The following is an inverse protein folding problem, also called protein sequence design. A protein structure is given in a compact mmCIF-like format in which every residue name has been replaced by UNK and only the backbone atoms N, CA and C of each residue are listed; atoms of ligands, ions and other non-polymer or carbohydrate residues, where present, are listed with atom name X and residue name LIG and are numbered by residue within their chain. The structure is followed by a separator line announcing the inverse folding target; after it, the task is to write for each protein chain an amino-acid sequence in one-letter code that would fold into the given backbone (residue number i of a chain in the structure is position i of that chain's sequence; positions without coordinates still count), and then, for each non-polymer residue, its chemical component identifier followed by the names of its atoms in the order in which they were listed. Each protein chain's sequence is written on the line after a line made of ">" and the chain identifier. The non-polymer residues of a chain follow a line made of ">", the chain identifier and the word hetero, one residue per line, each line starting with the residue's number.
data_IF_618076115014
#
_entry.id   IF_618076115014
#
_cell.length_a   1.000
_cell.length_b   1.000
_cell.length_c   1.000
_cell.angle_alpha   90.00
_cell.angle_beta   90.00
_cell.angle_gamma   90.00
#
_symmetry.space_group_name_H-M   'P 1'
#
loop_
_entity.id
_entity.type
_entity.pdbx_description
1 polymer ?
#
# COMPACT_ATOMS: atom_id res chain seq x y z
N UNK A 1 -4.14 101.37 -62.84
CA UNK A 1 -5.41 102.06 -61.72
C UNK A 1 -6.77 100.55 -61.35
N UNK A 2 -6.24 99.25 -61.26
CA UNK A 2 -7.17 98.37 -61.22
C UNK A 2 -6.70 97.19 -60.29
N UNK A 3 -5.42 97.51 -59.86
CA UNK A 3 -4.99 96.55 -58.43
C UNK A 3 -5.48 97.32 -56.96
N UNK A 4 -5.63 98.19 -57.19
CA UNK A 4 -6.39 99.02 -55.76
C UNK A 4 -8.12 98.65 -54.92
N UNK A 5 -8.74 98.58 -56.24
CA UNK A 5 -9.82 98.19 -55.93
C UNK A 5 -9.88 97.06 -55.62
N UNK A 6 -9.69 95.62 -56.14
CA UNK A 6 -9.70 94.49 -55.70
C UNK A 6 -9.37 94.41 -54.33
N UNK A 7 -8.14 94.68 -53.69
CA UNK A 7 -8.27 94.56 -52.70
C UNK A 7 -8.60 94.79 -51.34
N UNK A 8 -9.64 96.00 -51.78
CA UNK A 8 -10.43 96.78 -50.79
C UNK A 8 -11.48 96.07 -50.23
N UNK A 9 -12.27 95.38 -51.91
CA UNK A 9 -13.45 94.54 -51.49
C UNK A 9 -13.46 93.08 -50.93
N UNK A 10 -12.08 92.70 -51.06
CA UNK A 10 -11.66 91.23 -50.39
C UNK A 10 -11.53 91.77 -48.70
N UNK A 11 -11.06 92.97 -48.34
CA UNK A 11 -10.97 93.45 -47.35
C UNK A 11 -12.24 93.04 -46.52
N UNK A 12 -13.52 93.88 -47.04
CA UNK A 12 -14.89 93.51 -46.56
C UNK A 12 -15.61 92.79 -46.35
N UNK A 13 -15.26 91.72 -47.53
CA UNK A 13 -16.01 89.93 -47.48
C UNK A 13 -15.21 89.58 -46.54
N UNK A 14 -13.98 89.64 -45.56
CA UNK A 14 -13.47 89.02 -44.90
C UNK A 14 -13.73 89.23 -43.52
N UNK A 15 -14.37 90.58 -43.38
CA UNK A 15 -14.86 91.22 -42.20
C UNK A 15 -16.42 90.55 -41.95
N UNK A 16 -17.02 90.74 -42.84
CA UNK A 16 -18.67 90.02 -42.85
C UNK A 16 -18.31 88.17 -42.28
N UNK A 17 -17.47 87.69 -43.06
CA UNK A 17 -17.24 86.70 -42.51
C UNK A 17 -17.24 85.95 -41.33
N UNK A 18 -16.48 87.13 -40.54
CA UNK A 18 -15.65 87.10 -39.49
C UNK A 18 -16.90 86.85 -38.42
N UNK A 19 -17.78 87.69 -38.78
CA UNK A 19 -19.23 88.78 -37.90
C UNK A 19 -20.04 87.09 -37.80
N UNK A 20 -20.11 87.18 -39.00
CA UNK A 20 -21.09 85.70 -39.01
C UNK A 20 -20.73 84.28 -38.78
N UNK A 21 -19.61 84.23 -38.57
CA UNK A 21 -18.70 82.87 -38.33
C UNK A 21 -19.08 82.96 -36.41
N UNK A 22 -18.55 84.48 -35.87
CA UNK A 22 -18.54 84.38 -34.36
C UNK A 22 -20.00 84.26 -33.77
N UNK A 23 -20.98 84.65 -34.44
CA UNK A 23 -22.57 84.66 -34.18
C UNK A 23 -22.45 83.20 -34.37
N UNK A 24 -22.64 82.74 -35.48
CA UNK A 24 -22.69 81.04 -35.40
C UNK A 24 -21.83 80.23 -34.28
N UNK A 25 -20.57 80.60 -34.21
CA UNK A 25 -20.34 79.94 -32.54
C UNK A 25 -20.49 80.36 -31.42
N UNK A 26 -21.11 81.15 -31.35
CA UNK A 26 -22.08 81.90 -30.09
C UNK A 26 -23.10 80.71 -29.90
N UNK A 27 -24.02 81.03 -31.21
CA UNK A 27 -25.46 80.11 -30.88
C UNK A 27 -25.40 78.77 -30.67
N UNK A 28 -24.25 77.88 -31.74
CA UNK A 28 -23.70 76.68 -31.09
C UNK A 28 -23.41 76.24 -29.97
N UNK A 29 -22.68 77.52 -28.80
CA UNK A 29 -21.98 77.54 -27.78
C UNK A 29 -23.30 77.41 -26.66
N UNK A 30 -24.59 77.83 -26.92
CA UNK A 30 -25.63 78.57 -25.81
C UNK A 30 -26.66 77.30 -26.12
N UNK A 31 -26.46 76.40 -27.53
CA UNK A 31 -27.50 75.21 -27.59
C UNK A 31 -26.67 74.01 -26.98
N UNK A 32 -25.57 73.92 -27.00
CA UNK A 32 -24.16 73.32 -26.15
C UNK A 32 -24.54 73.21 -24.93
N UNK A 33 -24.35 74.46 -23.81
CA UNK A 33 -24.75 74.71 -23.05
C UNK A 33 -26.26 73.95 -22.06
N UNK A 34 -26.92 74.50 -22.83
CA UNK A 34 -28.66 74.15 -23.20
C UNK A 34 -29.07 72.31 -22.49
N UNK A 35 -28.77 71.97 -23.69
CA UNK A 35 -28.25 70.42 -23.88
C UNK A 35 -27.84 69.99 -22.55
N UNK A 36 -26.84 70.33 -22.08
CA UNK A 36 -25.59 69.82 -20.86
C UNK A 36 -26.13 70.03 -19.90
N UNK A 37 -27.26 71.14 -19.81
CA UNK A 37 -28.09 71.41 -18.45
C UNK A 37 -29.07 70.80 -18.48
N UNK A 38 -29.74 69.94 -19.63
CA UNK A 38 -30.79 69.44 -19.39
C UNK A 38 -30.38 67.60 -19.02
N UNK A 39 -29.11 67.17 -19.65
CA UNK A 39 -28.62 65.92 -19.10
C UNK A 39 -27.84 65.93 -18.24
N UNK A 40 -27.86 67.02 -17.12
CA UNK A 40 -27.57 66.99 -15.55
C UNK A 40 -28.82 66.29 -14.88
N UNK A 41 -29.90 67.18 -15.71
CA UNK A 41 -31.05 67.21 -15.12
C UNK A 41 -31.70 65.93 -14.90
N UNK A 42 -31.68 64.97 -16.07
CA UNK A 42 -31.98 63.47 -16.14
C UNK A 42 -30.85 62.46 -15.68
N UNK A 43 -29.86 63.47 -15.19
CA UNK A 43 -28.81 62.32 -14.36
C UNK A 43 -29.17 62.74 -12.98
N UNK A 44 -29.85 63.62 -12.79
CA UNK A 44 -30.28 63.61 -11.20
C UNK A 44 -31.03 63.21 -11.44
N UNK A 45 -32.36 62.83 -12.17
CA UNK A 45 -33.43 61.95 -11.67
C UNK A 45 -33.13 60.25 -12.00
N UNK A 46 -32.42 59.79 -12.97
CA UNK A 46 -31.94 58.87 -12.77
C UNK A 46 -31.03 58.12 -11.69
N UNK A 47 -30.27 59.00 -10.76
CA UNK A 47 -29.48 58.88 -9.34
C UNK A 47 -31.10 58.67 -8.34
N UNK A 48 -31.92 59.57 -8.14
CA UNK A 48 -32.89 59.63 -7.31
C UNK A 48 -33.89 57.91 -7.78
N UNK A 49 -33.84 57.41 -8.91
CA UNK A 49 -34.96 56.49 -9.04
C UNK A 49 -33.75 55.38 -8.58
N UNK A 50 -32.56 55.12 -9.02
CA UNK A 50 -31.72 54.07 -8.75
C UNK A 50 -31.74 54.15 -6.93
N UNK A 51 -31.90 55.14 -6.05
CA UNK A 51 -31.99 55.58 -4.58
C UNK A 51 -33.40 54.91 -4.27
N UNK A 52 -34.49 55.05 -4.86
CA UNK A 52 -35.55 54.08 -4.07
C UNK A 52 -35.22 52.68 -5.06
N UNK A 53 -35.15 52.82 -5.51
CA UNK A 53 -34.95 51.52 -6.27
C UNK A 53 -34.08 50.38 -4.97
N UNK A 54 -33.04 51.13 -4.77
CA UNK A 54 -31.88 50.57 -3.71
C UNK A 54 -32.34 50.50 -2.36
N UNK A 55 -33.41 51.33 -1.85
CA UNK A 55 -34.19 51.09 -0.41
C UNK A 55 -35.42 50.42 -0.48
N UNK A 56 -36.31 49.78 -1.63
CA UNK A 56 -36.90 48.78 -2.15
C UNK A 56 -36.37 48.07 -1.62
N UNK A 57 -35.09 47.19 -2.07
CA UNK A 57 -34.59 46.24 -2.58
C UNK A 57 -33.96 45.86 -0.60
N UNK A 58 -33.52 46.94 -0.21
CA UNK A 58 -33.09 47.14 1.12
C UNK A 58 -34.27 47.05 2.35
N UNK A 59 -35.26 47.19 1.93
CA UNK A 59 -36.86 46.88 2.68
C UNK A 59 -37.43 45.26 2.57
N UNK A 60 -37.18 44.86 1.49
CA UNK A 60 -37.03 43.22 1.01
C UNK A 60 -36.18 42.49 1.91
N UNK A 61 -34.91 42.84 2.29
CA UNK A 61 -33.83 42.20 2.07
C UNK A 61 -34.22 41.92 4.39
N UNK A 62 -35.27 43.01 4.81
CA UNK A 62 -35.76 43.00 5.93
C UNK A 62 -36.68 42.52 6.30
N UNK A 63 -37.62 41.99 5.39
CA UNK A 63 -38.84 41.44 5.54
C UNK A 63 -38.44 40.02 6.38
N UNK A 64 -39.44 39.49 7.46
CA UNK A 64 -39.22 38.39 8.00
C UNK A 64 -38.87 37.13 7.41
N UNK A 65 -39.75 37.20 6.36
CA UNK A 65 -39.94 36.11 5.13
C UNK A 65 -38.56 36.27 4.73
N UNK A 66 -38.00 36.90 4.13
CA UNK A 66 -36.72 36.62 3.27
C UNK A 66 -35.43 36.93 4.29
N UNK A 67 -35.52 36.60 5.61
CA UNK A 67 -34.77 36.51 6.69
C UNK A 67 -35.02 34.91 6.91
N UNK A 68 -35.81 34.32 6.53
CA UNK A 68 -36.03 32.93 7.07
C UNK A 68 -35.96 31.92 6.13
N UNK A 69 -35.86 32.99 4.87
CA UNK A 69 -35.70 32.00 3.66
C UNK A 69 -34.25 31.77 3.47
N UNK A 70 -33.25 32.88 3.92
CA UNK A 70 -32.00 33.11 3.82
C UNK A 70 -31.33 32.48 5.03
N UNK A 71 -32.22 32.31 5.99
CA UNK A 71 -31.80 31.47 7.19
C UNK A 71 -31.66 29.64 6.80
N UNK A 72 -32.83 29.51 6.44
CA UNK A 72 -33.36 27.66 6.03
C UNK A 72 -32.08 27.63 5.08
N UNK A 73 -31.75 28.39 3.73
CA UNK A 73 -30.41 28.01 2.92
C UNK A 73 -29.34 28.33 3.56
N UNK A 74 -28.87 28.82 4.61
CA UNK A 74 -27.68 28.63 5.15
C UNK A 74 -27.89 27.54 6.36
N UNK A 75 -28.58 27.10 6.74
CA UNK A 75 -28.58 26.08 7.28
C UNK A 75 -28.57 24.81 6.00
N UNK A 76 -29.42 24.88 5.46
CA UNK A 76 -29.02 23.57 4.54
C UNK A 76 -27.28 23.48 3.91
N UNK A 77 -27.47 24.60 3.63
CA UNK A 77 -25.49 25.03 3.17
C UNK A 77 -24.57 24.21 4.25
N UNK A 78 -24.96 24.60 5.36
CA UNK A 78 -24.24 24.25 6.79
C UNK A 78 -24.59 22.77 6.93
N UNK A 79 -25.13 22.52 6.59
CA UNK A 79 -25.85 20.90 7.27
C UNK A 79 -25.19 19.82 6.02
N UNK A 80 -25.58 20.41 4.93
CA UNK A 80 -24.55 19.42 3.86
C UNK A 80 -22.89 19.69 3.78
N UNK A 81 -22.52 20.78 4.07
CA UNK A 81 -21.55 20.56 4.52
C UNK A 81 -20.25 20.17 5.76
N UNK A 82 -21.79 19.84 6.71
CA UNK A 82 -21.12 19.11 7.99
C UNK A 82 -21.20 17.29 7.24
N UNK A 83 -22.29 17.26 6.60
CA UNK A 83 -22.31 16.27 6.00
C UNK A 83 -21.30 15.44 5.70
N UNK A 84 -20.61 16.65 4.68
CA UNK A 84 -19.21 15.81 3.68
C UNK A 84 -18.13 16.02 4.58
N UNK A 85 -18.16 16.50 5.13
CA UNK A 85 -16.95 16.95 6.46
C UNK A 85 -17.00 15.55 6.93
N UNK A 86 -18.14 15.09 7.55
CA UNK A 86 -18.04 13.67 8.01
C UNK A 86 -17.86 12.49 7.53
N UNK A 87 -18.50 12.74 5.83
CA UNK A 87 -17.93 11.70 5.00
C UNK A 87 -16.52 11.98 4.80
N UNK A 88 -15.91 12.56 4.74
CA UNK A 88 -14.12 12.97 4.58
C UNK A 88 -13.34 12.38 5.33
N UNK A 89 -14.29 12.56 6.97
CA UNK A 89 -13.29 12.30 8.24
C UNK A 89 -13.53 10.70 8.37
N UNK A 90 -14.47 10.08 7.82
CA UNK A 90 -14.57 8.33 8.16
C UNK A 90 -13.75 8.21 6.55
N UNK A 91 -13.56 8.25 5.48
CA UNK A 91 -12.49 8.01 4.64
C UNK A 91 -11.31 8.38 4.54
N UNK A 92 -10.95 9.13 5.55
CA UNK A 92 -9.53 9.54 5.78
C UNK A 92 -9.23 8.61 7.47
N UNK A 93 -10.08 8.10 8.04
CA UNK A 93 -9.64 7.50 9.21
C UNK A 93 -9.31 5.68 8.50
N UNK A 94 -10.37 5.35 8.16
CA UNK A 94 -9.81 4.31 6.91
C UNK A 94 -8.44 4.12 5.98
N UNK A 95 -8.20 5.49 5.82
CA UNK A 95 -7.03 5.39 4.83
C UNK A 95 -5.76 5.85 5.70
N UNK A 96 -5.84 6.45 6.82
CA UNK A 96 -4.84 6.54 7.82
C UNK A 96 -4.75 4.62 8.52
N UNK A 97 -6.06 4.25 8.58
CA UNK A 97 -5.52 3.08 9.15
C UNK A 97 -4.96 1.63 8.25
N UNK A 98 -4.65 2.03 7.06
CA UNK A 98 -4.25 1.33 5.69
C UNK A 98 -2.85 2.09 5.42
N UNK A 99 -2.53 3.32 5.66
CA UNK A 99 -1.46 3.54 5.74
C UNK A 99 -0.46 3.04 6.91
N UNK A 100 -1.13 2.91 7.96
CA UNK A 100 -0.29 2.76 9.15
C UNK A 100 -0.22 1.10 9.26
N UNK A 101 -1.19 0.69 8.55
CA UNK A 101 -0.83 -1.20 8.34
C UNK A 101 0.45 -1.37 7.42
N UNK A 102 0.75 -0.67 6.32
CA UNK A 102 1.55 -0.37 5.68
C UNK A 102 2.81 0.05 5.90
N UNK A 103 2.59 1.39 7.10
CA UNK A 103 3.83 1.71 7.50
C UNK A 103 4.65 0.53 8.39
N UNK A 104 3.95 -0.38 9.49
CA UNK A 104 4.12 -1.45 10.24
C UNK A 104 4.27 -2.16 9.07
N UNK A 105 4.28 -2.95 8.37
CA UNK A 105 4.29 -4.33 7.27
C UNK A 105 5.66 -3.72 6.83
N UNK A 106 6.37 -2.29 6.02
CA UNK A 106 7.24 -1.79 5.79
C UNK A 106 8.54 -1.87 6.83
N UNK A 107 7.97 -1.37 7.74
CA UNK A 107 9.35 -1.60 9.26
C UNK A 107 9.56 -2.70 9.91
N UNK A 108 8.18 -3.79 9.78
CA UNK A 108 8.81 -4.94 9.98
C UNK A 108 9.75 -5.68 8.66
N UNK A 109 9.33 -5.23 7.96
CA UNK A 109 10.72 -5.40 6.10
C UNK A 109 11.85 -4.96 6.52
N UNK A 110 11.72 -3.63 7.01
CA UNK A 110 12.99 -3.04 7.30
C UNK A 110 13.92 -3.29 8.59
N UNK A 111 13.24 -4.09 9.30
CA UNK A 111 13.62 -4.88 10.65
C UNK A 111 14.06 -6.16 10.13
N UNK A 112 13.54 -7.10 9.38
CA UNK A 112 13.81 -8.30 8.37
C UNK A 112 15.20 -7.95 7.92
N UNK A 113 15.38 -6.93 6.99
CA UNK A 113 16.25 -6.48 5.79
C UNK A 113 17.52 -6.02 6.58
N UNK A 114 16.99 -5.10 8.29
CA UNK A 114 18.31 -4.96 8.80
C UNK A 114 18.49 -6.15 9.59
N UNK A 115 17.87 -7.01 9.97
CA UNK A 115 18.66 -8.23 10.48
C UNK A 115 19.26 -9.50 9.96
N UNK A 116 19.18 -8.79 8.40
CA UNK A 116 19.76 -9.96 7.75
C UNK A 116 20.89 -8.78 7.02
N UNK A 117 20.53 -7.44 7.21
CA UNK A 117 22.27 -6.41 7.00
C UNK A 117 22.84 -6.17 8.12
N UNK A 118 22.14 -6.95 9.13
CA UNK A 118 23.10 -6.50 10.70
C UNK A 118 24.22 -7.43 10.41
N UNK A 119 25.20 -6.90 9.90
CA UNK A 119 26.69 -7.04 9.66
C UNK A 119 27.10 -8.51 9.58
N UNK A 120 27.13 -9.24 8.10
CA UNK A 120 27.93 -10.26 7.61
C UNK A 120 29.22 -9.88 8.64
N UNK A 121 29.61 -10.69 9.56
CA UNK A 121 31.06 -10.91 10.42
C UNK A 121 31.64 -12.10 9.59
N UNK A 122 32.45 -11.91 8.79
CA UNK A 122 33.76 -12.60 8.25
C UNK A 122 34.90 -13.10 9.47
N UNK A 123 34.86 -13.56 10.06
CA UNK A 123 36.01 -14.02 10.60
C UNK A 123 37.71 -14.30 10.32
N UNK A 124 38.24 -13.05 9.88
CA UNK A 124 39.24 -12.98 8.93
C UNK A 124 40.91 -14.03 10.20
N UNK A 125 41.12 -14.90 9.72
CA UNK A 125 42.01 -16.16 9.95
C UNK A 125 43.71 -14.72 10.21
N UNK A 126 43.70 -13.83 9.41
CA UNK A 126 45.16 -13.12 9.60
C UNK A 126 45.16 -11.82 10.58
N UNK A 127 43.86 -11.18 10.94
CA UNK A 127 43.58 -10.24 11.47
C UNK A 127 43.09 -10.79 12.89
N UNK A 128 42.65 -11.90 13.25
CA UNK A 128 41.72 -12.60 14.12
C UNK A 128 40.48 -11.63 14.87
N UNK A 129 40.17 -11.24 13.82
CA UNK A 129 38.94 -10.32 14.80
C UNK A 129 37.46 -10.67 13.37
N UNK A 130 36.29 -10.52 13.94
CA UNK A 130 34.87 -10.37 13.20
C UNK A 130 34.91 -8.98 12.28
N UNK A 131 35.34 -9.21 10.72
CA UNK A 131 34.92 -8.08 10.11
C UNK A 131 33.60 -7.92 9.56
N UNK A 132 33.25 -6.95 9.23
CA UNK A 132 31.91 -6.39 8.57
C UNK A 132 32.46 -6.59 6.82
N UNK A 133 31.40 -7.53 6.21
CA UNK A 133 31.90 -7.98 4.72
C UNK A 133 31.06 -6.65 4.09
N UNK A 134 31.53 -6.19 3.24
CA UNK A 134 31.09 -4.98 2.14
C UNK A 134 30.49 -5.30 1.25
N UNK A 135 29.50 -4.94 1.08
CA UNK A 135 28.33 -5.90 -0.13
C UNK A 135 29.07 -5.67 -1.54
N UNK A 136 29.49 -4.77 -1.53
CA UNK A 136 30.82 -4.79 -2.89
C UNK A 136 31.55 -5.95 -3.50
N UNK A 137 32.00 -6.41 -1.89
CA UNK A 137 33.23 -7.31 -2.41
C UNK A 137 32.69 -8.88 -2.19
N UNK A 138 30.87 -9.04 -1.73
CA UNK A 138 30.45 -10.35 -2.69
C UNK A 138 30.68 -10.91 -3.23
N UNK A 139 30.82 -12.31 -4.02
CA UNK A 139 30.80 -12.94 -5.22
C UNK A 139 29.39 -13.93 -5.20
N UNK A 140 28.33 -13.40 -5.74
CA UNK A 140 27.62 -14.70 -6.02
C UNK A 140 27.65 -16.05 -6.94
N UNK A 141 27.39 -17.23 -6.61
CA UNK A 141 27.71 -18.64 -7.19
C UNK A 141 26.98 -18.99 -6.85
N UNK A 142 26.65 -20.17 -8.46
CA UNK A 142 25.70 -21.21 -8.14
C UNK A 142 26.46 -22.40 -7.92
N UNK A 143 26.33 -23.20 -6.48
CA UNK A 143 27.26 -24.02 -6.36
C UNK A 143 27.00 -25.65 -6.48
N UNK A 144 25.16 -25.31 -7.39
CA UNK A 144 25.27 -26.83 -8.14
C UNK A 144 23.45 -27.29 -7.86
N UNK A 145 22.97 -28.45 -7.29
CA UNK A 145 21.03 -28.84 -7.59
C UNK A 145 21.36 -29.87 -6.53
N UNK A 146 20.42 -29.98 -5.66
CA UNK A 146 19.86 -31.00 -4.78
C UNK A 146 18.86 -32.03 -5.30
N UNK A 147 18.91 -33.06 -5.62
CA UNK A 147 17.53 -33.86 -6.07
C UNK A 147 17.11 -34.61 -4.77
N UNK A 148 15.28 -34.12 -4.36
CA UNK A 148 15.08 -34.94 -3.42
C UNK A 148 14.03 -35.86 -3.24
N UNK A 149 13.81 -37.03 -2.79
CA UNK A 149 12.89 -37.98 -3.13
C UNK A 149 12.27 -38.23 -1.96
N UNK A 150 11.77 -37.30 -0.72
CA UNK A 150 11.77 -37.37 0.12
C UNK A 150 10.69 -36.59 1.11
N UNK A 151 10.74 -35.10 0.18
CA UNK A 151 10.53 -33.87 0.28
C UNK A 151 10.79 -33.22 1.41
N UNK A 152 12.31 -33.77 1.90
CA UNK A 152 12.97 -33.56 2.75
C UNK A 152 14.68 -32.88 2.83
N UNK A 153 15.04 -32.11 3.04
CA UNK A 153 16.71 -31.99 2.95
C UNK A 153 17.17 -31.64 4.50
N UNK A 154 18.47 -33.05 4.43
CA UNK A 154 19.01 -33.08 6.01
C UNK A 154 20.43 -31.88 5.53
N UNK A 155 21.02 -31.11 6.29
CA UNK A 155 21.87 -30.50 6.30
C UNK A 155 22.52 -30.75 7.65
N UNK A 156 24.03 -31.73 7.79
CA UNK A 156 25.08 -32.40 8.71
C UNK A 156 26.21 -32.22 8.13
N UNK A 157 27.38 -32.57 9.40
CA UNK A 157 28.52 -33.13 8.65
C UNK A 157 28.67 -34.00 8.01
N UNK A 158 29.37 -34.13 7.42
CA UNK A 158 29.35 -35.53 6.75
C UNK A 158 30.29 -36.72 7.91
N UNK A 159 30.83 -35.94 8.68
CA UNK A 159 31.73 -37.41 9.60
C UNK A 159 30.43 -37.65 10.90
N UNK A 160 29.76 -36.61 10.88
CA UNK A 160 28.33 -37.15 11.96
C UNK A 160 27.57 -38.28 11.24
N UNK A 161 27.65 -38.23 10.14
CA UNK A 161 26.69 -39.11 9.02
C UNK A 161 27.36 -40.44 9.24
N UNK A 162 28.57 -40.44 8.79
CA UNK A 162 29.41 -41.73 9.34
C UNK A 162 29.58 -42.53 10.83
N UNK A 163 29.42 -41.70 11.07
CA UNK A 163 29.70 -42.01 12.68
C UNK A 163 28.46 -41.82 13.95
N UNK A 164 27.54 -41.32 13.83
CA UNK A 164 26.45 -40.82 15.05
C UNK A 164 25.14 -41.20 14.13
N UNK A 165 25.49 -41.98 12.80
CA UNK A 165 23.57 -41.97 12.42
C UNK A 165 23.10 -43.09 12.70
N UNK A 166 22.02 -43.10 13.73
CA UNK A 166 21.48 -43.94 14.16
C UNK A 166 20.54 -45.18 13.29
N UNK A 167 20.73 -46.12 12.90
CA UNK A 167 20.33 -46.96 12.05
C UNK A 167 19.36 -48.15 13.12
N UNK A 168 19.17 -47.81 14.42
CA UNK A 168 18.50 -48.60 15.23
C UNK A 168 16.84 -48.65 15.64
N UNK A 169 16.81 -47.03 15.00
CA UNK A 169 15.83 -46.54 15.03
C UNK A 169 15.08 -47.00 14.39
N UNK A 170 13.68 -46.92 14.58
CA UNK A 170 12.35 -47.66 13.77
C UNK A 170 11.59 -46.35 12.96
N UNK A 171 11.32 -46.60 12.03
CA UNK A 171 9.92 -45.39 11.02
C UNK A 171 8.79 -45.90 11.50
N UNK A 172 7.44 -45.16 12.63
CA UNK A 172 6.61 -46.08 13.03
C UNK A 172 5.50 -44.28 11.99
N UNK A 173 4.62 -44.45 10.84
CA UNK A 173 4.24 -43.55 10.07
C UNK A 173 2.45 -43.38 11.00
N UNK A 174 2.76 -43.32 12.37
CA UNK A 174 1.78 -43.26 13.35
C UNK A 174 0.79 -41.88 13.09
N UNK A 175 0.01 -41.77 12.07
CA UNK A 175 -1.00 -40.33 11.85
C UNK A 175 -2.60 -40.83 12.45
N UNK A 176 -2.93 -39.84 13.65
CA UNK A 176 -3.88 -40.42 14.32
C UNK A 176 -4.72 -39.17 14.11
N UNK A 177 -6.15 -39.36 13.94
CA UNK A 177 -7.14 -38.52 13.84
C UNK A 177 -8.62 -38.80 14.47
N UNK A 178 -9.00 -37.86 15.39
CA UNK A 178 -10.05 -37.98 16.33
C UNK A 178 -11.41 -37.39 15.88
N UNK A 179 -12.31 -37.81 15.81
CA UNK A 179 -13.55 -37.60 15.71
C UNK A 179 -14.35 -37.07 16.60
N UNK A 180 -14.89 -36.20 16.31
CA UNK A 180 -15.61 -35.06 17.43
C UNK A 180 -16.48 -35.15 17.28
N UNK A 181 -17.86 -36.12 17.16
CA UNK A 181 -18.54 -36.76 17.47
C UNK A 181 -18.94 -37.43 18.30
N UNK A 182 -17.84 -38.46 18.24
CA UNK A 182 -17.54 -39.67 19.34
C UNK A 182 -16.79 -39.52 20.07
N UNK A 183 -15.58 -38.91 19.85
CA UNK A 183 -14.00 -38.51 20.41
C UNK A 183 -13.42 -40.09 19.93
N UNK A 184 -13.81 -41.02 18.99
CA UNK A 184 -13.01 -42.01 18.33
C UNK A 184 -11.69 -41.83 17.89
N UNK A 185 -10.66 -42.56 18.05
CA UNK A 185 -9.54 -41.83 17.68
C UNK A 185 -9.37 -42.89 16.43
N UNK A 186 -8.92 -42.72 15.25
CA UNK A 186 -8.25 -43.39 13.77
C UNK A 186 -7.37 -42.99 13.34
N UNK A 187 -6.55 -44.43 13.11
CA UNK A 187 -5.13 -44.72 12.79
C UNK A 187 -5.09 -45.11 11.00
N UNK A 188 -4.31 -43.76 10.67
CA UNK A 188 -4.06 -44.62 8.80
C UNK A 188 -2.78 -45.00 9.38
N UNK A 189 -3.50 -46.59 8.01
CA UNK A 189 -2.78 -48.07 8.17
C UNK A 189 -3.06 -49.10 8.88
N UNK A 190 -4.16 -48.55 9.80
CA UNK A 190 -4.93 -49.74 10.81
C UNK A 190 -6.56 -49.38 10.79
N UNK A 191 -7.14 -48.10 10.58
CA UNK A 191 -8.55 -48.12 10.24
C UNK A 191 -8.88 -47.85 8.86
N UNK A 192 -7.67 -47.33 7.73
CA UNK A 192 -8.01 -46.64 6.59
C UNK A 192 -6.55 -47.09 6.52
N UNK A 193 -6.57 -47.61 4.97
CA UNK A 193 -5.39 -47.48 4.17
C UNK A 193 -5.08 -45.63 3.15
N UNK A 194 -5.97 -45.58 2.65
CA UNK A 194 -6.36 -44.32 1.50
C UNK A 194 -6.66 -43.30 2.18
N UNK A 195 -7.15 -42.02 1.75
CA UNK A 195 -7.54 -41.37 2.76
C UNK A 195 -9.06 -40.93 1.72
N UNK A 196 -8.88 -41.53 0.40
CA UNK A 196 -10.48 -41.59 -0.06
C UNK A 196 -11.10 -43.14 0.30
N UNK A 197 -10.69 -43.84 1.13
CA UNK A 197 -11.41 -45.26 1.63
C UNK A 197 -12.07 -44.60 2.56
N UNK A 198 -13.57 -45.61 2.30
CA UNK A 198 -14.32 -45.29 3.06
C UNK A 198 -14.09 -45.55 5.09
N UNK A 199 -14.19 -45.19 5.39
CA UNK A 199 -13.77 -45.43 6.99
C UNK A 199 -15.56 -46.22 7.48
N UNK A 200 -15.57 -47.36 7.34
CA UNK A 200 -17.11 -48.27 7.26
C UNK A 200 -17.59 -47.65 8.48
N UNK A 201 -17.22 -47.88 9.84
CA UNK A 201 -18.00 -47.63 10.65
C UNK A 201 -18.64 -45.91 10.30
N UNK A 202 -18.14 -45.08 9.94
CA UNK A 202 -18.70 -43.49 9.45
C UNK A 202 -19.17 -43.38 8.33
N UNK A 203 -19.03 -44.84 7.16
CA UNK A 203 -19.83 -44.29 6.32
C UNK A 203 -19.30 -43.08 5.16
N UNK A 204 -18.18 -42.83 5.42
CA UNK A 204 -17.70 -41.70 4.86
C UNK A 204 -15.56 -41.13 4.44
N UNK A 205 -15.63 -40.86 4.01
CA UNK A 205 -14.37 -40.88 3.45
C UNK A 205 -13.50 -39.84 4.46
N UNK A 206 -12.00 -40.34 5.44
CA UNK A 206 -11.32 -39.24 5.90
C UNK A 206 -11.02 -38.02 5.65
N UNK A 207 -11.39 -37.82 3.72
CA UNK A 207 -11.03 -36.21 3.45
C UNK A 207 -12.80 -35.92 3.19
N UNK A 208 -13.48 -36.27 3.43
CA UNK A 208 -14.97 -35.53 3.74
C UNK A 208 -15.01 -34.99 5.10
N UNK A 209 -14.81 -36.27 5.70
CA UNK A 209 -14.97 -36.06 7.26
C UNK A 209 -14.00 -34.56 7.85
N UNK A 210 -12.54 -34.75 6.97
CA UNK A 210 -11.53 -33.67 7.68
C UNK A 210 -12.17 -32.11 7.08
N UNK A 211 -12.64 -32.08 6.07
CA UNK A 211 -13.32 -31.19 5.34
C UNK A 211 -14.52 -30.59 5.82
N UNK A 212 -15.44 -31.53 6.42
CA UNK A 212 -16.50 -31.31 7.24
C UNK A 212 -16.08 -30.92 9.05
N UNK A 213 -14.63 -30.90 9.30
CA UNK A 213 -14.34 -30.19 10.47
C UNK A 213 -14.55 -31.61 11.56
N UNK A 214 -15.09 -32.78 10.95
CA UNK A 214 -15.36 -34.00 11.81
C UNK A 214 -13.98 -34.47 12.00
N UNK A 215 -13.04 -34.56 11.56
CA UNK A 215 -11.65 -35.74 11.57
C UNK A 215 -11.07 -34.68 11.85
N UNK A 216 -9.93 -34.25 13.00
CA UNK A 216 -9.11 -33.08 13.36
C UNK A 216 -7.83 -34.23 13.53
N UNK A 217 -6.55 -33.42 12.86
CA UNK A 217 -5.07 -34.71 13.07
C UNK A 217 -4.38 -34.59 14.65
N UNK A 218 -4.38 -35.58 15.24
CA UNK A 218 -3.69 -35.38 16.35
C UNK A 218 -2.28 -35.27 16.26
N UNK A 219 -1.39 -34.45 16.90
CA UNK A 219 -0.14 -34.20 16.89
C UNK A 219 0.35 -35.22 17.74
N UNK A 220 1.22 -36.09 17.38
CA UNK A 220 2.01 -37.13 18.42
C UNK A 220 3.90 -36.19 18.68
N UNK A 221 4.09 -35.92 19.39
CA UNK A 221 5.26 -35.60 20.06
C UNK A 221 6.35 -36.60 19.87
N UNK A 222 6.90 -36.15 18.83
CA UNK A 222 8.38 -37.13 18.61
C UNK A 222 9.51 -36.97 18.94
N UNK A 223 10.31 -37.41 19.37
CA UNK A 223 11.89 -37.19 19.43
C UNK A 223 12.72 -37.10 18.17
N UNK A 224 13.16 -36.04 17.77
CA UNK A 224 14.21 -35.36 16.20
C UNK A 224 15.53 -35.93 16.53
N UNK A 225 15.45 -37.44 16.54
CA UNK A 225 16.63 -38.09 16.62
C UNK A 225 17.62 -38.03 15.18
N UNK A 226 19.10 -38.52 15.20
CA UNK A 226 19.71 -38.29 14.18
C UNK A 226 20.04 -39.49 13.57
N UNK A 227 18.73 -39.78 12.86
CA UNK A 227 18.55 -41.17 12.30
C UNK A 227 17.55 -40.70 11.25
N UNK A 228 17.25 -41.58 10.31
CA UNK A 228 16.22 -41.21 8.71
C UNK A 228 14.88 -41.10 9.71
N UNK A 229 14.03 -41.79 10.30
CA UNK A 229 13.28 -41.39 11.41
C UNK A 229 12.93 -40.34 11.89
N UNK A 230 14.08 -39.57 12.50
CA UNK A 230 14.23 -38.74 13.17
C UNK A 230 14.35 -37.63 12.08
N UNK A 231 14.73 -37.58 10.98
CA UNK A 231 14.80 -37.02 10.26
C UNK A 231 13.29 -36.37 9.88
N UNK A 232 13.24 -37.68 9.02
CA UNK A 232 11.53 -37.08 8.63
C UNK A 232 10.24 -36.58 9.61
N UNK A 233 10.24 -36.98 10.99
CA UNK A 233 9.52 -36.65 11.65
C UNK A 233 9.61 -35.03 11.80
N UNK A 234 10.97 -34.25 11.87
CA UNK A 234 11.64 -32.85 11.95
C UNK A 234 11.09 -32.39 10.32
N UNK A 235 11.28 -33.16 9.23
CA UNK A 235 10.16 -32.18 8.38
C UNK A 235 8.95 -32.38 8.17
N UNK A 236 8.00 -33.17 9.11
CA UNK A 236 6.79 -32.92 9.37
C UNK A 236 6.27 -32.60 10.31
N UNK A 237 7.22 -31.57 11.50
CA UNK A 237 6.97 -30.78 12.12
C UNK A 237 6.09 -29.76 11.70
N UNK A 238 5.04 -29.22 12.80
CA UNK A 238 4.30 -28.15 12.91
C UNK A 238 5.28 -26.58 12.04
N UNK A 239 6.55 -26.82 12.34
CA UNK A 239 7.24 -25.85 11.73
C UNK A 239 8.01 -26.21 10.33
N UNK A 240 7.57 -27.39 9.85
CA UNK A 240 8.08 -27.66 8.73
C UNK A 240 10.19 -28.16 9.14
N UNK A 241 10.43 -27.92 9.84
CA UNK A 241 12.12 -28.51 10.16
C UNK A 241 12.01 -29.18 11.72
N UNK A 242 13.05 -29.45 11.77
CA UNK A 242 13.76 -29.56 13.15
C UNK A 242 15.49 -29.87 13.37
N UNK A 243 15.97 -29.52 14.59
CA UNK A 243 17.78 -29.97 14.54
C UNK A 243 17.34 -31.22 15.65
N UNK A 244 17.88 -32.27 14.11
CA UNK A 244 18.41 -33.00 15.25
C UNK A 244 19.29 -33.70 16.35
N UNK A 245 18.79 -34.37 17.23
CA UNK A 245 19.60 -34.96 18.57
C UNK A 245 20.51 -35.97 18.30
N UNK A 246 21.92 -35.81 18.96
CA UNK A 246 22.74 -37.19 19.46
C UNK A 246 22.02 -37.99 20.04
N UNK A 247 22.68 -39.30 19.91
CA UNK A 247 22.34 -40.38 21.03
C UNK A 247 21.97 -40.10 22.56
N UNK A 248 22.83 -39.02 22.93
CA UNK A 248 23.16 -38.51 24.46
C UNK A 248 21.82 -37.61 24.56
N UNK A 249 21.37 -36.97 23.60
CA UNK A 249 20.21 -35.83 23.82
C UNK A 249 20.94 -34.42 23.55
N UNK A 250 22.04 -33.94 23.16
CA UNK A 250 22.89 -33.09 22.89
C UNK A 250 22.11 -32.67 20.84
N UNK A 251 21.91 -31.34 21.29
CA UNK A 251 21.72 -30.67 19.49
C UNK A 251 22.57 -30.64 18.85
N UNK A 252 22.73 -29.90 17.37
CA UNK A 252 23.48 -29.43 16.56
C UNK A 252 24.00 -31.10 15.64
N UNK A 253 23.53 -32.10 15.90
CA UNK A 253 24.06 -33.52 14.69
C UNK A 253 23.34 -33.10 13.51
N UNK A 254 22.80 -32.33 13.06
CA UNK A 254 22.17 -32.03 11.82
C UNK A 254 20.53 -30.78 12.25
N UNK A 255 20.41 -30.47 10.96
CA UNK A 255 19.20 -29.91 10.77
C UNK A 255 17.99 -30.44 9.50
N UNK A 256 17.08 -30.82 9.74
CA UNK A 256 16.19 -31.33 8.63
C UNK A 256 14.86 -30.53 8.17
N UNK A 257 14.83 -29.88 7.18
CA UNK A 257 14.11 -29.21 6.75
C UNK A 257 13.25 -29.92 5.38
N UNK A 258 11.58 -29.53 5.39
CA UNK A 258 10.96 -29.53 4.25
C UNK A 258 11.29 -28.56 3.23
N UNK A 259 10.73 -29.42 2.19
CA UNK A 259 11.19 -28.79 0.64
C UNK A 259 9.44 -28.17 0.84
N UNK A 260 9.36 -26.82 -0.19
CA UNK A 260 8.03 -26.67 -0.21
C UNK A 260 7.39 -27.12 -1.25
N UNK A 261 7.71 -27.83 -2.63
CA UNK A 261 6.81 -28.94 -3.31
C UNK A 261 6.84 -30.38 -3.14
N UNK A 262 8.05 -30.66 -2.32
CA UNK A 262 8.22 -32.10 -1.87
C UNK A 262 9.59 -32.76 -3.44
N UNK A 263 9.23 -34.06 -3.85
CA UNK A 263 10.28 -34.05 -4.45
C UNK A 263 10.38 -33.21 -5.61
N UNK A 264 11.77 -33.05 -6.28
CA UNK A 264 12.19 -32.52 -7.43
C UNK A 264 13.76 -32.35 -7.09
N UNK A 265 14.23 -31.25 -8.02
CA UNK A 265 15.37 -30.92 -7.87
C UNK A 265 15.30 -29.24 -7.67
N UNK A 266 16.64 -28.58 -6.38
CA UNK A 266 16.58 -27.47 -5.67
C UNK A 266 17.62 -27.04 -5.70
N UNK A 267 17.97 -25.70 -6.24
CA UNK A 267 19.42 -24.88 -6.97
C UNK A 267 19.88 -24.71 -5.68
N UNK A 268 21.09 -24.60 -5.55
CA UNK A 268 21.85 -23.82 -4.43
C UNK A 268 22.69 -22.80 -5.00
N UNK A 269 22.61 -22.27 -4.39
CA UNK A 269 23.52 -20.66 -4.24
C UNK A 269 24.56 -20.28 -3.38
N UNK A 270 25.53 -19.54 -3.59
CA UNK A 270 26.59 -19.49 -2.56
C UNK A 270 26.79 -17.86 -2.87
N UNK A 271 27.44 -17.67 -1.45
CA UNK A 271 27.72 -16.20 -1.29
C UNK A 271 29.37 -16.36 -1.00
N UNK A 272 30.32 -15.94 -1.43
CA UNK A 272 31.86 -15.88 -1.36
C UNK A 272 32.75 -14.07 -0.99
N UNK A 273 33.12 -14.59 0.06
CA UNK A 273 33.87 -13.21 0.36
C UNK A 273 35.87 -13.76 0.42
N UNK A 274 36.35 -13.12 0.10
CA UNK A 274 38.16 -13.26 -0.40
C UNK A 274 38.48 -14.89 -0.87
N UNK A 275 37.43 -15.49 -1.54
CA UNK A 275 37.84 -16.48 -2.09
C UNK A 275 37.02 -17.70 -0.85
N UNK A 276 36.80 -17.64 0.16
CA UNK A 276 35.98 -18.48 1.06
C UNK A 276 34.26 -18.18 1.27
N UNK A 277 33.67 -19.18 1.19
CA UNK A 277 32.46 -19.79 0.90
C UNK A 277 31.85 -19.26 2.20
N UNK A 278 31.11 -18.17 2.51
CA UNK A 278 30.64 -17.80 3.59
C UNK A 278 29.15 -18.15 4.14
N UNK A 279 28.22 -18.28 2.77
CA UNK A 279 26.88 -18.25 3.09
C UNK A 279 26.45 -18.90 2.13
N UNK A 280 25.43 -19.91 2.12
CA UNK A 280 24.64 -20.99 1.28
C UNK A 280 23.34 -20.84 1.28
N UNK A 281 23.00 -20.84 0.35
CA UNK A 281 20.98 -20.61 0.38
C UNK A 281 20.55 -21.78 -0.63
N UNK A 282 19.94 -22.78 -0.19
CA UNK A 282 19.32 -23.41 -0.76
C UNK A 282 17.89 -22.96 -1.20
N UNK A 283 17.55 -22.84 -2.74
CA UNK A 283 15.98 -22.54 -2.98
C UNK A 283 15.23 -23.71 -2.51
N UNK A 284 14.22 -23.38 -1.88
CA UNK A 284 13.23 -24.73 -1.68
C UNK A 284 11.64 -24.08 -2.83
N UNK A 285 11.60 -23.04 -3.85
CA UNK A 285 10.42 -22.93 -4.34
C UNK A 285 9.78 -23.87 -4.93
#
# INVERSE_FOLDING_TARGET
>A
MQELLNYLQAGSNGVALLVAGWIYVAYIKNLRSTVSAKDEQIKIIEKNLQLWKDKASDFEKKTPEYIEEVLSKRIKLREEEIRRLSEDKDGDLELLSSKNREVTRLKHELEKATYIGRALTYYDLDSDEEIVIPESEIEYEHLGEIFVDSASILITDPMYADRYWRKDVEYEDIRLHKYTENGKIYQYGVDFEHYEDVIEELGKTPNELAKEGKLIPIEIEREYTYSLPGALYASRSKESYGELKFEKGHTGAGICVRTVYGDGGYQVYGERYKGDLYRIYIELQ
#
